data_IF_069092974448
#
_entry.id   IF_069092974448
#
_cell.length_a   1.000
_cell.length_b   1.000
_cell.length_c   1.000
_cell.angle_alpha   90.00
_cell.angle_beta   90.00
_cell.angle_gamma   90.00
#
_symmetry.space_group_name_H-M   'P 1'
#
loop_
_entity.id
_entity.type
_entity.pdbx_description
1 polymer ?
#
# COMPACT_ATOMS: atom_id res chain seq x y z
N UNK A 1 -10.24 8.33 7.39
CA UNK A 1 -10.68 7.12 7.47
C UNK A 1 -10.65 6.56 6.17
N UNK A 2 -12.33 6.34 5.87
CA UNK A 2 -13.40 6.32 4.81
C UNK A 2 -12.66 6.34 3.69
N UNK A 3 -12.55 8.27 3.79
CA UNK A 3 -12.33 8.55 2.03
C UNK A 3 -10.69 8.44 1.58
N UNK A 4 -9.63 8.01 2.52
CA UNK A 4 -8.22 8.13 2.05
C UNK A 4 -8.22 6.43 1.61
N UNK A 5 -9.21 5.25 1.82
CA UNK A 5 -9.15 4.17 1.26
C UNK A 5 -10.12 3.63 -0.14
N UNK A 6 -11.34 4.61 0.01
CA UNK A 6 -12.10 4.63 -1.28
C UNK A 6 -11.62 5.45 -2.28
N UNK A 7 -10.65 6.60 -2.01
CA UNK A 7 -9.83 7.34 -2.73
C UNK A 7 -8.38 6.52 -3.39
N UNK A 8 -8.18 5.61 -2.45
CA UNK A 8 -6.77 4.45 -2.88
C UNK A 8 -5.61 5.65 -2.71
N UNK A 9 -5.64 6.83 -2.10
CA UNK A 9 -4.12 7.96 -1.76
C UNK A 9 -3.27 7.18 -1.81
N UNK A 10 -2.08 7.00 -2.61
CA UNK A 10 -1.01 6.53 -2.47
C UNK A 10 -0.06 7.03 -1.23
N UNK A 11 -0.77 8.28 -0.78
CA UNK A 11 0.40 8.86 0.22
C UNK A 11 -0.38 8.65 1.85
N UNK A 12 -1.06 8.01 1.65
CA UNK A 12 -2.10 7.30 2.81
C UNK A 12 -1.50 6.97 3.91
N UNK A 13 -1.33 7.05 4.97
CA UNK A 13 -0.73 6.75 6.14
C UNK A 13 -1.86 5.11 6.17
N UNK A 14 -2.91 5.40 6.76
CA UNK A 14 -3.73 4.89 6.74
C UNK A 14 -4.04 3.39 5.91
N UNK A 15 -4.16 3.67 4.21
CA UNK A 15 -4.42 3.08 3.29
C UNK A 15 -2.62 2.41 3.76
N UNK A 16 -1.54 2.48 3.57
CA UNK A 16 -0.72 1.78 4.27
C UNK A 16 -0.32 0.81 5.17
N UNK A 17 -1.04 1.58 6.31
CA UNK A 17 -1.14 0.37 7.22
C UNK A 17 -2.26 -0.62 7.10
N UNK A 18 -3.41 -0.47 6.97
CA UNK A 18 -4.54 -1.13 6.75
C UNK A 18 -4.01 -2.83 5.33
N UNK A 19 -3.33 -1.67 4.56
CA UNK A 19 -3.50 -2.95 3.64
C UNK A 19 -1.95 -4.09 3.56
N UNK A 20 -1.22 -4.02 4.99
CA UNK A 20 -0.46 -4.64 5.31
C UNK A 20 -0.74 -5.57 6.20
N UNK A 21 -2.49 -5.61 6.92
CA UNK A 21 -2.93 -6.43 8.11
C UNK A 21 -4.01 -6.91 7.09
N UNK A 22 -4.16 -7.14 6.15
CA UNK A 22 -4.91 -7.76 5.26
C UNK A 22 -6.39 -7.49 5.78
N UNK A 23 -6.68 -6.09 5.60
CA UNK A 23 -8.45 -6.18 5.95
C UNK A 23 -9.26 -6.22 4.84
N UNK A 24 -10.13 -6.47 4.99
CA UNK A 24 -11.51 -6.09 4.10
C UNK A 24 -12.27 -4.77 4.40
N UNK A 25 -13.03 -4.61 3.27
CA UNK A 25 -14.00 -3.45 3.21
C UNK A 25 -15.37 -3.87 2.71
N UNK A 26 -16.26 -3.53 3.59
CA UNK A 26 -17.62 -3.63 2.93
C UNK A 26 -18.30 -2.28 2.11
N UNK A 27 -19.14 -2.70 0.73
CA UNK A 27 -19.59 -1.88 0.54
C UNK A 27 -21.09 -2.16 0.81
N UNK A 28 -21.80 -1.24 0.18
CA UNK A 28 -23.13 -0.81 0.82
C UNK A 28 -24.09 -2.16 -0.47
N UNK A 29 -24.02 -1.91 -1.47
CA UNK A 29 -24.54 -2.68 -2.54
C UNK A 29 -23.69 -3.79 -3.01
N UNK A 30 -22.25 -3.62 -3.19
CA UNK A 30 -21.35 -4.12 -3.79
C UNK A 30 -20.70 -5.41 -3.06
N UNK A 31 -21.61 -5.72 -1.79
CA UNK A 31 -20.51 -6.44 -0.76
C UNK A 31 -19.52 -6.19 0.01
N UNK A 32 -18.81 -7.53 0.38
CA UNK A 32 -17.27 -7.30 0.46
C UNK A 32 -16.25 -7.57 -0.03
N UNK A 33 -15.11 -7.32 -0.24
CA UNK A 33 -13.93 -7.20 -0.81
C UNK A 33 -12.57 -7.22 0.13
N UNK A 34 -11.58 -7.80 -0.27
CA UNK A 34 -10.48 -7.42 0.42
C UNK A 34 -9.57 -5.82 0.11
N UNK A 35 -9.33 -5.32 1.01
CA UNK A 35 -8.76 -3.86 0.44
C UNK A 35 -7.32 -4.37 -0.68
N UNK A 36 -6.48 -4.92 -0.31
CA UNK A 36 -5.75 -5.46 -1.94
C UNK A 36 -6.14 -5.37 -3.05
N UNK A 37 -7.70 -6.21 -2.96
CA UNK A 37 -8.42 -6.11 -4.12
C UNK A 37 -8.94 -4.53 -5.07
N UNK A 38 -9.46 -4.11 -3.79
CA UNK A 38 -9.75 -2.49 -4.01
C UNK A 38 -8.86 -1.50 -4.66
N UNK A 39 -7.79 -1.86 -4.16
CA UNK A 39 -6.54 -1.03 -4.54
C UNK A 39 -6.28 -1.60 -6.12
N UNK A 40 -6.37 -2.57 -6.28
CA UNK A 40 -6.22 -2.58 -7.73
C UNK A 40 -7.31 -2.92 -9.05
N UNK A 41 -8.59 -3.58 -8.34
CA UNK A 41 -9.41 -3.17 -8.82
C UNK A 41 -10.35 -2.43 -10.16
N UNK A 42 -10.22 -0.95 -9.05
CA UNK A 42 -10.79 0.57 -8.90
C UNK A 42 -12.00 0.55 -8.81
N UNK A 43 -12.79 1.60 -8.78
CA UNK A 43 -13.62 1.92 -8.14
C UNK A 43 -15.20 1.52 -8.42
N UNK A 44 -15.73 0.71 -7.55
CA UNK A 44 -16.91 0.28 -7.22
C UNK A 44 -17.91 1.65 -7.08
N UNK A 45 -18.68 2.14 -7.62
CA UNK A 45 -19.55 3.46 -7.70
C UNK A 45 -20.60 2.71 -6.22
N UNK A 46 -20.05 3.27 -5.54
CA UNK A 46 -21.01 2.80 -3.83
C UNK A 46 -20.33 2.80 -2.89
N UNK A 47 -21.09 3.18 -1.90
CA UNK A 47 -20.74 3.69 -0.34
C UNK A 47 -19.88 2.64 0.46
N UNK A 48 -19.13 2.79 0.84
CA UNK A 48 -18.14 2.25 1.61
C UNK A 48 -18.70 1.93 3.50
N UNK A 49 -18.85 1.39 3.95
CA UNK A 49 -19.76 1.31 5.14
C UNK A 49 -18.82 1.25 6.19
N UNK A 50 -18.14 0.51 6.18
CA UNK A 50 -16.76 -0.34 6.53
C UNK A 50 -15.80 -0.98 6.98
N UNK A 51 -14.58 -0.93 7.33
CA UNK A 51 -13.29 -1.41 7.35
C UNK A 51 -13.59 -3.07 8.26
N UNK A 52 -13.19 -4.01 8.18
CA UNK A 52 -12.92 -5.18 9.05
C UNK A 52 -11.55 -5.53 8.91
N UNK A 53 -10.71 -5.04 10.51
CA UNK A 53 -9.56 -6.11 10.88
C UNK A 53 -9.62 -7.36 11.27
N UNK A 54 -9.00 -8.19 11.16
CA UNK A 54 -9.02 -9.50 12.02
C UNK A 54 -8.26 -9.25 12.83
N UNK A 55 -8.65 -10.24 13.71
CA UNK A 55 -7.86 -9.74 15.27
C UNK A 55 -7.08 -11.15 14.96
N UNK A 56 -5.87 -10.88 14.90
CA UNK A 56 -4.84 -11.87 14.80
C UNK A 56 -3.30 -11.14 15.38
N UNK A 57 -2.60 -11.72 16.05
CA UNK A 57 -0.98 -11.27 16.66
C UNK A 57 -0.20 -10.90 16.15
N UNK A 58 -0.50 -9.60 15.57
CA UNK A 58 0.42 -8.99 14.46
C UNK A 58 1.29 -8.49 15.43
N UNK A 59 2.24 -8.44 15.15
CA UNK A 59 3.74 -7.52 15.08
C UNK A 59 3.76 -6.80 13.70
N UNK A 60 3.74 -5.39 14.44
CA UNK A 60 3.45 -4.61 13.09
C UNK A 60 3.96 -2.97 13.29
N UNK A 61 4.74 -2.23 12.23
CA UNK A 61 5.30 -0.97 12.38
C UNK A 61 4.67 -0.37 10.93
N UNK A 62 4.32 0.83 11.18
CA UNK A 62 4.46 1.76 9.94
C UNK A 62 5.71 2.98 10.23
N UNK A 63 6.17 3.10 8.95
CA UNK A 63 6.64 4.23 9.62
C UNK A 63 7.08 5.46 7.94
N UNK A 64 6.85 6.53 8.21
CA UNK A 64 6.82 7.35 6.93
C UNK A 64 8.36 8.43 6.81
N UNK A 65 8.58 8.86 6.12
CA UNK A 65 9.52 10.09 5.78
C UNK A 65 8.18 11.42 5.18
N UNK A 66 8.27 12.24 5.41
CA UNK A 66 8.26 13.61 5.82
C UNK A 66 8.98 14.65 5.27
N UNK A 67 9.28 15.49 4.70
CA UNK A 67 9.96 17.03 4.50
C UNK A 67 9.29 18.32 5.78
N UNK A 68 8.63 17.97 6.44
CA UNK A 68 7.40 18.56 7.56
C UNK A 68 6.89 17.67 8.13
N UNK A 69 6.53 18.13 9.38
CA UNK A 69 5.71 17.16 10.36
C UNK A 69 4.10 17.27 9.44
N UNK A 70 3.79 18.37 8.88
CA UNK A 70 2.46 18.19 8.30
C UNK A 70 2.07 17.93 6.88
N UNK A 71 3.55 17.52 6.27
CA UNK A 71 3.63 17.16 4.87
C UNK A 71 2.68 15.98 4.81
N UNK A 72 2.63 15.69 3.56
CA UNK A 72 2.42 14.51 2.80
C UNK A 72 3.29 13.38 2.79
N UNK A 73 3.40 12.00 2.65
CA UNK A 73 5.06 11.39 3.26
C UNK A 73 5.36 11.29 2.02
N UNK A 74 6.46 11.77 1.80
CA UNK A 74 7.60 11.07 0.28
C UNK A 74 7.95 9.69 0.09
N UNK A 75 8.03 9.07 1.50
CA UNK A 75 7.98 7.32 1.50
C UNK A 75 7.00 6.63 2.74
N UNK A 76 6.33 5.73 2.55
CA UNK A 76 5.54 5.18 3.57
C UNK A 76 5.70 3.46 3.68
N UNK A 77 5.81 3.02 4.49
CA UNK A 77 5.97 1.74 4.75
C UNK A 77 4.95 0.88 5.89
N UNK A 78 4.54 0.10 5.63
CA UNK A 78 3.71 -0.86 6.93
C UNK A 78 3.90 -2.40 6.31
N UNK A 79 5.16 -2.34 7.27
CA UNK A 79 5.40 -4.11 7.70
C UNK A 79 4.27 -4.67 8.83
N UNK A 80 4.01 -5.69 8.90
CA UNK A 80 3.43 -6.72 9.43
C UNK A 80 3.78 -8.11 9.36
N UNK A 81 4.15 -8.95 10.33
CA UNK A 81 4.28 -10.08 10.65
C UNK A 81 2.91 -11.03 11.11
N UNK A 82 2.83 -12.10 10.51
CA UNK A 82 1.39 -12.88 10.53
C UNK A 82 1.40 -14.11 9.65
N UNK A 83 0.78 -14.78 10.53
CA UNK A 83 0.75 -15.88 9.53
C UNK A 83 1.95 -16.49 8.84
N UNK A 84 2.80 -16.44 10.08
CA UNK A 84 4.17 -16.67 9.58
C UNK A 84 5.23 -15.92 8.44
N UNK A 85 4.45 -14.91 8.01
CA UNK A 85 4.81 -14.29 6.74
C UNK A 85 4.85 -12.99 7.33
N UNK A 86 5.90 -12.35 6.42
CA UNK A 86 6.19 -10.92 6.46
C UNK A 86 4.62 -10.17 5.24
N UNK A 87 4.16 -9.18 5.44
CA UNK A 87 2.88 -8.55 4.51
C UNK A 87 3.61 -7.07 4.87
N UNK A 88 4.20 -6.25 3.85
CA UNK A 88 4.62 -5.19 3.64
C UNK A 88 3.99 -3.94 2.25
N UNK A 89 3.57 -3.19 3.13
CA UNK A 89 2.73 -2.34 1.99
C UNK A 89 3.97 -0.54 1.98
N UNK A 90 4.01 -0.65 0.95
CA UNK A 90 4.73 0.55 0.67
C UNK A 90 3.71 1.41 -0.23
N UNK A 91 3.84 2.53 0.06
CA UNK A 91 2.93 3.75 -0.50
C UNK A 91 3.94 4.67 -0.64
N UNK A 92 3.41 6.09 -0.84
CA UNK A 92 3.71 7.40 -1.19
C UNK A 92 5.29 7.71 -2.54
N UNK A 93 5.28 6.47 -3.06
CA UNK A 93 6.14 6.85 -4.39
C UNK A 93 5.43 7.03 -5.58
N UNK A 94 4.68 7.78 -6.00
CA UNK A 94 3.76 8.53 -6.79
C UNK A 94 2.61 7.44 -7.35
N UNK A 95 2.61 6.87 -7.05
CA UNK A 95 1.86 5.20 -7.23
C UNK A 95 0.84 4.91 -6.06
N UNK A 96 -0.42 4.32 -6.32
CA UNK A 96 -1.31 3.61 -5.44
C UNK A 96 -0.16 2.59 -4.48
N UNK A 97 -0.43 2.45 -3.27
CA UNK A 97 0.44 1.54 -2.10
C UNK A 97 -0.27 0.01 -2.67
N UNK A 98 1.48 -0.42 -2.25
CA UNK A 98 1.53 -2.12 -3.26
C UNK A 98 1.64 -2.68 -1.77
N UNK A 99 0.85 -3.76 -1.81
CA UNK A 99 1.13 -4.95 -0.75
C UNK A 99 2.35 -5.94 -1.40
N UNK A 100 3.21 -6.27 -0.52
CA UNK A 100 4.70 -7.19 -0.96
C UNK A 100 4.33 -8.70 0.00
N UNK A 101 4.24 -8.94 -0.32
CA UNK A 101 4.46 -10.76 0.76
C UNK A 101 5.93 -11.13 1.29
N UNK A 102 6.24 -11.66 2.21
CA UNK A 102 7.87 -12.08 2.62
C UNK A 102 8.46 -13.17 1.34
N UNK A 103 7.45 -13.68 1.09
CA UNK A 103 7.99 -14.74 -0.15
C UNK A 103 8.61 -13.91 -1.46
N UNK A 104 8.03 -12.42 -1.74
CA UNK A 104 8.66 -11.49 -2.68
C UNK A 104 9.31 -10.68 -2.49
N UNK A 105 9.58 -10.59 -1.13
CA UNK A 105 11.05 -9.77 -0.52
C UNK A 105 11.92 -10.90 0.00
N UNK A 106 11.79 -11.61 -0.02
CA UNK A 106 12.91 -12.80 0.07
C UNK A 106 13.07 -12.67 1.57
N UNK A 107 11.94 -12.15 2.28
CA UNK A 107 12.35 -11.90 3.98
C UNK A 107 11.65 -13.63 4.12
N UNK A 108 12.06 -14.33 4.93
CA UNK A 108 11.87 -16.23 5.49
C UNK A 108 12.02 -16.08 6.55
N UNK A 109 12.67 -15.19 7.46
CA UNK A 109 12.81 -15.11 9.13
C UNK A 109 11.90 -14.08 9.64
N UNK A 110 11.59 -14.28 10.44
CA UNK A 110 10.48 -14.25 11.61
C UNK A 110 11.38 -12.18 11.95
N UNK A 111 12.98 -12.58 12.23
CA UNK A 111 13.84 -11.46 12.13
C UNK A 111 14.49 -11.15 10.80
N UNK A 112 14.23 -10.76 10.16
CA UNK A 112 14.91 -10.82 8.73
C UNK A 112 16.62 -10.34 9.51
N UNK A 113 18.00 -11.06 8.44
CA UNK A 113 18.69 -10.47 8.82
C UNK A 113 19.43 -9.23 7.66
N UNK A 114 20.55 -9.09 7.68
CA UNK A 114 20.62 -7.69 7.24
C UNK A 114 20.76 -7.39 5.98
N UNK A 115 21.06 -8.92 5.20
CA UNK A 115 21.11 -9.94 3.71
C UNK A 115 19.43 -9.72 3.17
N UNK A 116 18.86 -10.18 4.24
CA UNK A 116 17.36 -10.11 3.60
C UNK A 116 16.86 -8.88 3.67
N UNK A 117 16.81 -7.92 4.83
CA UNK A 117 16.39 -6.54 4.65
C UNK A 117 17.42 -6.24 3.48
N UNK A 118 18.11 -5.96 2.87
CA UNK A 118 18.77 -5.66 1.38
C UNK A 118 18.33 -6.04 0.37
N UNK A 119 18.13 -7.26 0.40
CA UNK A 119 17.62 -8.00 -0.58
C UNK A 119 15.54 -7.18 -1.23
N UNK A 120 15.02 -7.43 0.00
CA UNK A 120 13.63 -6.24 -0.17
C UNK A 120 13.77 -4.79 -0.78
N UNK A 121 14.71 -4.40 0.14
CA UNK A 121 15.04 -2.97 -0.41
C UNK A 121 14.96 -2.87 -1.89
N UNK A 122 15.91 -3.50 -2.16
CA UNK A 122 16.33 -3.80 -3.70
C UNK A 122 14.81 -4.17 -4.60
N UNK A 123 13.94 -5.13 -4.15
CA UNK A 123 12.97 -5.44 -4.34
C UNK A 123 11.51 -4.44 -4.45
N UNK A 124 11.93 -3.66 -3.75
CA UNK A 124 10.95 -1.91 -3.59
C UNK A 124 11.50 -1.74 -4.48
N UNK A 125 12.75 -1.40 -4.25
CA UNK A 125 13.32 -0.03 -5.11
C UNK A 125 12.91 -0.37 -6.94
N UNK A 126 12.59 -1.85 -7.43
CA UNK A 126 12.47 -1.83 -8.69
C UNK A 126 11.26 -1.73 -8.53
N UNK A 127 9.79 -1.61 -7.97
CA UNK A 127 8.43 -1.07 -7.65
C UNK A 127 8.68 -0.36 -8.63
N UNK A 128 7.19 0.21 -10.08
CA UNK A 128 7.30 0.90 -10.57
C UNK A 128 6.61 2.27 -9.87
N UNK A 129 7.52 3.72 -9.90
CA UNK A 129 7.48 4.60 -9.70
C UNK A 129 5.93 5.08 -10.55
N UNK A 130 5.38 5.98 -9.98
CA UNK A 130 4.25 6.78 -10.26
C UNK A 130 4.63 7.59 -11.68
N UNK A 131 4.10 7.56 -12.72
CA UNK A 131 4.63 8.81 -13.54
C UNK A 131 4.20 9.93 -12.70
N UNK A 132 5.43 10.92 -12.92
CA UNK A 132 5.45 12.40 -12.61
C UNK A 132 4.01 13.12 -14.01
N UNK A 133 3.11 14.12 -13.07
CA UNK A 133 2.29 14.56 -13.62
C UNK A 133 2.73 15.54 -14.87
N UNK A 134 4.35 15.41 -15.11
CA UNK A 134 5.00 16.00 -16.13
C UNK A 134 5.05 15.27 -17.23
N UNK A 135 5.00 13.70 -17.27
CA UNK A 135 5.48 13.08 -18.29
C UNK A 135 3.80 12.62 -18.51
N UNK A 136 3.11 12.41 -17.37
CA UNK A 136 1.82 12.19 -17.98
C UNK A 136 0.93 13.25 -19.42
N UNK A 137 1.35 14.42 -18.40
CA UNK A 137 1.14 15.55 -19.82
C UNK A 137 1.88 15.41 -20.98
N UNK A 138 3.28 15.15 -21.26
CA UNK A 138 3.50 14.51 -22.20
C UNK A 138 3.10 13.59 -22.92
N UNK A 139 2.27 12.28 -22.31
CA UNK A 139 2.15 11.24 -22.78
C UNK A 139 0.56 11.65 -23.73
N UNK A 140 0.01 12.58 -22.60
CA UNK A 140 -1.55 13.45 -23.04
C UNK A 140 -1.06 14.03 -24.39
N UNK A 141 0.16 14.74 -24.24
CA UNK A 141 0.49 15.59 -26.13
C UNK A 141 0.90 14.55 -26.83
N UNK A 142 1.06 13.48 -26.93
CA UNK A 142 1.32 12.59 -27.57
C UNK A 142 0.17 11.59 -28.10
N UNK A 143 -0.92 11.57 -27.62
CA UNK A 143 -2.25 11.37 -28.15
C UNK A 143 -3.03 12.05 -28.83
N UNK A 144 -2.83 13.44 -28.23
CA UNK A 144 -3.75 14.48 -29.23
C UNK A 144 -2.77 15.08 -30.09
N UNK A 145 -2.46 14.25 -31.15
CA UNK A 145 -1.78 14.86 -32.41
C UNK A 145 -2.05 13.62 -33.03
#
# INVERSE_FOLDING_TARGET
MGGSLYGRFGFSDVLCALLALECEVKFTGAGRMSLADLCEEGYPRDVLERVVVHRRPYQASCKCLRRQATDFPVVNVAAAYWGDEWHVAVGARSCRARLLTGSQLGLESKRPSREELARALEAVRTLPEGVSKNELVRRFGQIVR
#
